data_IF_699698917289
#
_entry.id   IF_699698917289
#
_cell.length_a   1.000
_cell.length_b   1.000
_cell.length_c   1.000
_cell.angle_alpha   90.00
_cell.angle_beta   90.00
_cell.angle_gamma   90.00
#
_symmetry.space_group_name_H-M   'P 1'
#
loop_
_entity.id
_entity.type
_entity.pdbx_description
1 polymer ?
#
# COMPACT_ATOMS: atom_id res chain seq x y z
N UNK A 1 50.46 10.23 -8.29
CA UNK A 1 50.08 8.93 -7.87
C UNK A 1 49.85 8.84 -6.77
N UNK A 2 49.98 8.96 -5.89
CA UNK A 2 49.41 9.21 -4.69
C UNK A 2 48.51 9.92 -3.97
N UNK A 3 47.95 10.69 -4.80
CA UNK A 3 46.76 11.66 -4.45
C UNK A 3 45.96 10.63 -4.54
N UNK A 4 45.70 9.65 -5.33
CA UNK A 4 44.14 9.03 -5.81
C UNK A 4 44.06 8.00 -5.00
N UNK A 5 45.49 7.58 -4.14
CA UNK A 5 44.93 6.83 -3.52
C UNK A 5 44.90 7.52 -1.94
N UNK A 6 44.84 8.06 -1.48
CA UNK A 6 44.66 9.41 -0.22
C UNK A 6 43.34 9.87 -0.33
N UNK A 7 42.93 10.13 -1.92
CA UNK A 7 41.44 10.80 -1.32
C UNK A 7 40.51 9.83 -1.56
N UNK A 8 40.71 8.75 -2.38
CA UNK A 8 39.72 7.12 -2.88
C UNK A 8 38.99 6.53 -1.42
N UNK A 9 39.99 6.50 -0.80
CA UNK A 9 39.63 5.82 0.47
C UNK A 9 38.20 6.47 1.57
N UNK A 10 38.78 7.70 1.64
CA UNK A 10 37.35 8.83 2.49
C UNK A 10 36.07 8.66 2.10
N UNK A 11 36.11 8.81 0.08
CA UNK A 11 35.26 8.96 -0.75
C UNK A 11 34.25 7.77 -0.75
N UNK A 12 35.04 6.38 -0.58
CA UNK A 12 34.54 5.08 -0.50
C UNK A 12 33.21 5.22 0.83
N UNK A 13 33.98 5.31 2.07
CA UNK A 13 33.37 5.47 3.02
C UNK A 13 32.01 6.46 3.33
N UNK A 14 32.08 7.57 2.84
CA UNK A 14 31.63 8.37 3.09
C UNK A 14 30.19 8.18 1.53
N UNK A 15 30.16 7.11 0.98
CA UNK A 15 29.30 6.78 -0.05
C UNK A 15 28.65 5.99 0.82
N UNK A 16 29.53 4.96 1.45
CA UNK A 16 28.72 4.01 2.25
C UNK A 16 27.61 4.72 3.10
N UNK A 17 28.61 5.45 3.86
CA UNK A 17 27.97 6.05 4.95
C UNK A 17 26.43 6.20 4.47
N UNK A 18 26.20 7.51 3.42
CA UNK A 18 25.09 8.04 2.58
C UNK A 18 24.51 6.52 2.40
N UNK A 19 24.78 5.70 1.45
CA UNK A 19 23.98 4.45 1.15
C UNK A 19 23.50 3.78 2.50
N UNK A 20 24.02 4.00 3.23
CA UNK A 20 23.20 2.81 4.42
C UNK A 20 22.21 3.73 5.54
N UNK A 21 22.60 5.22 5.39
CA UNK A 21 21.72 6.38 5.79
C UNK A 21 20.20 6.12 4.99
N UNK A 22 20.85 6.30 3.60
CA UNK A 22 19.56 6.45 2.45
C UNK A 22 18.70 4.62 2.65
N UNK A 23 19.48 3.83 2.74
CA UNK A 23 18.53 2.63 3.23
C UNK A 23 17.73 2.35 4.59
N UNK A 24 18.07 2.54 5.39
CA UNK A 24 17.55 2.86 6.62
C UNK A 24 16.20 4.05 6.48
N UNK A 25 16.33 5.27 6.27
CA UNK A 25 15.47 5.92 5.75
C UNK A 25 14.24 5.43 4.22
N UNK A 26 14.63 4.90 3.85
CA UNK A 26 13.43 4.13 2.78
C UNK A 26 12.92 2.74 3.53
N UNK A 27 13.73 2.65 4.54
CA UNK A 27 13.09 1.29 5.48
C UNK A 27 12.19 1.56 6.53
N UNK A 28 12.16 2.91 6.52
CA UNK A 28 11.10 3.87 7.86
C UNK A 28 10.33 4.12 7.13
N UNK A 29 10.76 4.31 6.14
CA UNK A 29 9.25 5.19 4.75
C UNK A 29 8.51 4.13 4.69
N UNK A 30 8.66 3.21 4.32
CA UNK A 30 8.25 2.06 3.80
C UNK A 30 7.52 1.50 5.11
N UNK A 31 8.08 1.10 6.23
CA UNK A 31 7.49 0.63 7.38
C UNK A 31 6.28 1.44 7.73
N UNK A 32 6.34 2.59 7.84
CA UNK A 32 5.32 4.11 8.09
C UNK A 32 4.01 3.97 6.86
N UNK A 33 4.31 4.05 5.47
CA UNK A 33 4.09 3.48 4.70
C UNK A 33 3.17 2.17 4.32
N UNK A 34 3.61 1.43 4.76
CA UNK A 34 3.04 0.27 4.91
C UNK A 34 1.67 0.08 5.88
N UNK A 35 2.05 0.57 7.33
CA UNK A 35 1.33 0.75 8.38
C UNK A 35 0.17 1.50 7.75
N UNK A 36 0.17 2.21 7.49
CA UNK A 36 -0.91 3.04 6.76
C UNK A 36 -1.91 2.59 6.12
N UNK A 37 -1.35 1.99 5.46
CA UNK A 37 -2.34 0.85 4.19
C UNK A 37 -2.45 -0.12 4.85
N UNK A 38 -2.34 -0.87 5.53
CA UNK A 38 -3.03 -1.70 6.01
C UNK A 38 -4.07 -1.60 7.38
N UNK A 39 -4.59 -2.29 7.43
CA UNK A 39 -5.94 -2.65 8.34
C UNK A 39 -4.56 -2.91 9.33
N UNK A 40 -4.81 -1.89 10.79
CA UNK A 40 -4.11 -1.93 11.91
C UNK A 40 -4.59 -3.18 12.44
N UNK A 41 -5.89 -3.82 12.47
CA UNK A 41 -6.22 -4.77 13.59
C UNK A 41 -7.22 -5.97 12.48
N UNK A 42 -6.84 -7.00 12.16
CA UNK A 42 -7.31 -7.90 11.18
C UNK A 42 -8.74 -8.40 11.79
N UNK A 43 -9.28 -7.64 13.02
CA UNK A 43 -10.62 -8.05 13.30
C UNK A 43 -11.55 -7.12 12.74
N UNK A 44 -11.06 -5.85 12.32
CA UNK A 44 -11.25 -4.78 12.03
C UNK A 44 -11.68 -4.78 10.21
N UNK A 45 -10.54 -5.35 9.64
CA UNK A 45 -10.58 -5.47 8.11
C UNK A 45 -11.62 -6.90 8.27
N UNK A 46 -11.87 -7.82 9.33
CA UNK A 46 -12.96 -8.82 8.82
C UNK A 46 -14.41 -8.44 9.00
N UNK A 47 -14.74 -7.28 9.98
CA UNK A 47 -15.85 -6.82 10.22
C UNK A 47 -16.35 -6.16 9.06
N UNK A 48 -15.42 -5.18 8.35
CA UNK A 48 -15.03 -4.39 6.95
C UNK A 48 -15.73 -5.08 5.83
N UNK A 49 -14.89 -6.27 5.76
CA UNK A 49 -15.18 -7.47 4.99
C UNK A 49 -16.90 -8.38 5.20
N UNK A 50 -16.88 -8.57 5.76
CA UNK A 50 -18.69 -8.77 5.73
C UNK A 50 -19.34 -7.96 5.86
N UNK A 51 -19.32 -6.84 5.76
CA UNK A 51 -20.34 -5.69 5.75
C UNK A 51 -20.18 -5.38 4.15
N UNK A 52 -19.39 -5.36 3.39
CA UNK A 52 -18.85 -5.60 2.25
C UNK A 52 -19.89 -6.42 1.55
N UNK A 53 -19.67 -7.65 1.83
CA UNK A 53 -20.59 -8.69 1.95
C UNK A 53 -21.76 -8.98 1.98
N UNK A 54 -22.79 -8.39 2.79
CA UNK A 54 -24.12 -8.43 3.13
C UNK A 54 -24.25 -7.08 1.44
N UNK A 55 -23.68 -5.78 1.74
CA UNK A 55 -24.09 -5.61 0.89
C UNK A 55 -24.06 -5.84 -0.24
N UNK A 56 -23.00 -6.53 -0.91
CA UNK A 56 -22.85 -7.56 -2.19
C UNK A 56 -23.93 -8.80 -2.32
N UNK A 57 -24.81 -9.04 -1.35
CA UNK A 57 -25.21 -10.16 -1.57
C UNK A 57 -26.92 -9.14 -1.84
N UNK A 58 -27.35 -7.97 -1.03
CA UNK A 58 -28.01 -7.28 -1.48
C UNK A 58 -28.19 -6.56 -2.70
N UNK A 59 -26.92 -7.25 -3.88
CA UNK A 59 -26.84 -6.09 -4.84
C UNK A 59 -26.73 -4.60 -5.16
N UNK A 60 -26.43 -4.57 -3.57
CA UNK A 60 -26.27 -2.62 -3.51
C UNK A 60 -24.73 -2.50 -3.41
N UNK A 61 -24.31 -2.25 -4.92
CA UNK A 61 -22.86 -1.63 -4.99
C UNK A 61 -22.91 -0.42 -5.03
N UNK A 62 -23.59 0.78 -4.80
CA UNK A 62 -23.81 2.24 -4.28
C UNK A 62 -23.21 1.82 -2.76
N UNK A 63 -23.91 1.58 -2.21
CA UNK A 63 -23.35 0.96 -0.71
C UNK A 63 -22.04 0.75 -0.22
N UNK A 64 -21.25 -0.53 -1.09
CA UNK A 64 -20.30 -0.74 -1.18
C UNK A 64 -19.04 0.50 -1.19
N UNK A 65 -19.85 1.17 -2.55
CA UNK A 65 -19.00 1.78 -2.87
C UNK A 65 -18.50 3.24 -1.38
N UNK A 66 -19.83 4.02 -1.30
CA UNK A 66 -19.44 4.76 -0.29
C UNK A 66 -19.08 4.33 0.89
N UNK A 67 -19.28 3.11 1.50
CA UNK A 67 -18.82 2.52 2.31
C UNK A 67 -17.08 2.36 2.47
N UNK A 68 -16.44 2.21 1.18
CA UNK A 68 -15.42 2.01 0.35
C UNK A 68 -14.55 3.62 0.59
N UNK A 69 -15.43 4.46 0.41
CA UNK A 69 -14.99 5.75 0.26
C UNK A 69 -14.94 6.31 1.53
N UNK A 70 -15.66 5.93 2.73
CA UNK A 70 -15.61 6.51 3.99
C UNK A 70 -13.93 6.60 4.81
N UNK A 71 -14.02 7.56 5.61
CA UNK A 71 -12.40 8.25 5.84
C UNK A 71 -11.81 7.47 6.75
N UNK A 72 -12.67 6.51 7.43
CA UNK A 72 -11.81 5.19 8.17
C UNK A 72 -11.26 4.31 7.05
N UNK A 73 -11.79 3.87 5.95
CA UNK A 73 -11.42 2.88 4.90
C UNK A 73 -10.56 3.58 3.34
N UNK A 74 -10.84 5.08 3.06
CA UNK A 74 -10.60 5.48 2.17
C UNK A 74 -9.28 5.59 1.97
N UNK A 75 -8.28 5.21 3.16
CA UNK A 75 -6.85 5.53 2.10
C UNK A 75 -6.14 4.11 2.73
N UNK A 76 -6.87 2.93 3.01
CA UNK A 76 -6.41 1.15 3.16
C UNK A 76 -6.64 1.02 1.45
N UNK A 77 -5.34 -0.27 1.17
CA UNK A 77 -5.77 -0.95 0.03
C UNK A 77 -6.92 -1.69 -0.55
N UNK A 78 -7.47 -2.22 0.35
CA UNK A 78 -8.48 -3.30 -0.08
C UNK A 78 -9.56 -2.69 -0.24
N UNK A 79 -10.00 -1.82 0.06
CA UNK A 79 -11.22 -0.88 -0.24
C UNK A 79 -10.93 -0.24 -1.34
N UNK A 80 -10.11 0.63 -2.06
CA UNK A 80 -9.29 0.89 -3.32
C UNK A 80 -9.38 -0.33 -4.19
N UNK A 81 -8.97 -1.42 -3.78
CA UNK A 81 -9.44 -2.56 -4.74
C UNK A 81 -10.35 -2.86 -4.70
N UNK A 82 -11.55 -3.00 -3.84
CA UNK A 82 -13.10 -3.12 -3.99
C UNK A 82 -13.69 -2.25 -4.98
N UNK A 83 -13.47 -0.95 -4.97
CA UNK A 83 -14.05 -0.18 -5.28
C UNK A 83 -13.57 -0.22 -7.41
N UNK A 84 -12.76 -0.85 -7.84
CA UNK A 84 -12.05 -0.76 -8.84
C UNK A 84 -12.64 -2.18 -9.49
N UNK A 85 -12.69 -3.05 -8.45
CA UNK A 85 -13.38 -4.23 -9.01
C UNK A 85 -14.76 -4.39 -9.28
N UNK A 86 -15.90 -2.88 -8.42
CA UNK A 86 -16.90 -2.77 -8.51
C UNK A 86 -17.17 -1.57 -10.17
N UNK A 87 -16.46 -0.62 -9.75
CA UNK A 87 -16.43 0.13 -10.93
C UNK A 87 -16.27 -0.29 -12.49
N UNK A 88 -15.33 -1.28 -12.46
CA UNK A 88 -15.07 -2.55 -13.67
C UNK A 88 -15.78 -4.16 -13.44
N UNK A 89 -16.95 -3.81 -12.72
CA UNK A 89 -17.66 -5.41 -12.92
C UNK A 89 -18.66 -5.85 -14.52
N UNK A 90 -19.01 -5.29 -15.24
CA UNK A 90 -19.12 -5.06 -16.50
C UNK A 90 -18.11 -5.57 -17.33
N UNK A 91 -16.92 -5.73 -16.89
CA UNK A 91 -15.86 -6.47 -18.30
C UNK A 91 -15.91 -7.83 -16.94
N UNK A 92 -16.64 -8.84 -17.37
CA UNK A 92 -16.91 -9.91 -17.24
C UNK A 92 -15.59 -10.40 -17.16
N UNK A 93 -15.10 -11.72 -16.71
CA UNK A 93 -14.30 -13.04 -16.59
C UNK A 93 -13.53 -13.22 -18.29
N UNK A 94 -14.36 -12.89 -19.22
CA UNK A 94 -13.98 -12.71 -20.53
C UNK A 94 -12.31 -11.89 -20.85
N UNK A 95 -11.71 -11.40 -19.77
CA UNK A 95 -10.41 -11.19 -19.67
C UNK A 95 -9.12 -12.12 -18.67
N UNK A 96 -10.08 -12.88 -18.38
CA UNK A 96 -8.65 -13.40 -17.67
C UNK A 96 -8.53 -14.52 -18.41
N UNK A 97 -8.63 -15.12 -19.49
CA UNK A 97 -7.88 -15.71 -20.38
C UNK A 97 -7.25 -15.23 -21.43
#
# INVERSE_FOLDING_TARGET
MHTILVWSGPVIYISMALAALYGVFCVILLWRKVGQKRFGNPAAAGEFLDEVRGCLEEKDFDGVAELCDSPAYWAKATPQMILVAIAHKERGLAKLQ
#
